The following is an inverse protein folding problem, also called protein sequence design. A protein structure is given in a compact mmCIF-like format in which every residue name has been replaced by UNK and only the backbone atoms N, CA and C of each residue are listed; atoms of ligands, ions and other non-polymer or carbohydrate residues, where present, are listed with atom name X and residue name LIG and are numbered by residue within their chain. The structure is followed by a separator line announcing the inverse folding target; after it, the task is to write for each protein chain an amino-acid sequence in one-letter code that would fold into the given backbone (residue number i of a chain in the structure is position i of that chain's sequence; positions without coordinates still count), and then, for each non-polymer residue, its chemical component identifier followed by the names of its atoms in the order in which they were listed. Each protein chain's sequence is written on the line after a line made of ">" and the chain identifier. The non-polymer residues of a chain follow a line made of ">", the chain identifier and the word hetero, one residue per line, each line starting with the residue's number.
data_IF_019001378987
#
_entry.id   IF_019001378987
#
_cell.length_a   1.000
_cell.length_b   1.000
_cell.length_c   1.000
_cell.angle_alpha   90.00
_cell.angle_beta   90.00
_cell.angle_gamma   90.00
#
_symmetry.space_group_name_H-M   'P 1'
#
loop_
_entity.id
_entity.type
_entity.pdbx_description
1 polymer ?
#
# COMPACT_ATOMS: atom_id res chain seq x y z
N UNK A 1 11.68 -4.19 -22.14
CA UNK A 1 11.32 -3.87 -21.25
C UNK A 1 11.80 -3.23 -19.59
N UNK A 2 11.69 -1.97 -18.93
CA UNK A 2 12.28 -1.27 -18.09
C UNK A 2 12.72 -2.02 -16.57
N UNK A 3 11.12 -2.17 -16.14
CA UNK A 3 10.98 -3.33 -14.77
C UNK A 3 11.88 -4.57 -14.94
N UNK A 4 12.19 -5.53 -16.30
CA UNK A 4 12.89 -6.26 -16.28
C UNK A 4 14.41 -5.87 -16.06
N UNK A 5 15.27 -5.06 -16.32
CA UNK A 5 16.19 -3.78 -16.26
C UNK A 5 16.38 -3.47 -14.76
N UNK A 6 15.03 -3.37 -14.22
CA UNK A 6 15.50 -2.67 -12.97
C UNK A 6 15.68 -3.70 -12.04
N UNK A 7 14.76 -5.05 -12.12
CA UNK A 7 14.95 -6.10 -11.19
C UNK A 7 16.62 -7.07 -11.34
N UNK A 8 16.90 -6.84 -12.77
CA UNK A 8 18.38 -7.38 -12.78
C UNK A 8 18.66 -6.47 -12.43
N UNK A 9 19.23 -5.08 -12.07
CA UNK A 9 20.36 -4.80 -11.74
C UNK A 9 20.20 -4.92 -10.13
N UNK A 10 18.79 -4.53 -9.21
CA UNK A 10 18.41 -4.49 -7.88
C UNK A 10 18.96 -5.53 -7.32
N UNK A 11 19.01 -7.01 -8.21
CA UNK A 11 19.55 -8.73 -8.19
C UNK A 11 21.05 -8.85 -7.93
N UNK A 12 21.63 -7.79 -8.59
CA UNK A 12 22.94 -7.38 -8.79
C UNK A 12 23.78 -6.46 -7.32
N UNK A 13 22.72 -5.79 -7.23
CA UNK A 13 23.39 -5.28 -6.11
C UNK A 13 23.14 -6.20 -4.35
N UNK A 14 22.62 -7.30 -4.58
CA UNK A 14 22.69 -8.08 -3.48
C UNK A 14 21.66 -7.05 -2.73
N UNK A 15 20.51 -6.57 -3.12
CA UNK A 15 19.74 -5.76 -2.13
C UNK A 15 18.77 -6.75 -1.34
N UNK A 16 18.55 -6.91 0.23
CA UNK A 16 17.75 -7.35 0.43
C UNK A 16 15.89 -6.71 0.63
N UNK A 17 15.12 -6.96 -0.17
CA UNK A 17 14.26 -6.72 -0.96
C UNK A 17 13.32 -7.60 -0.98
N UNK A 18 12.17 -7.42 -0.37
CA UNK A 18 11.14 -8.88 -0.29
C UNK A 18 9.98 -8.67 -1.46
N UNK A 19 9.57 -7.20 -2.20
CA UNK A 19 9.24 -7.20 -3.37
C UNK A 19 9.49 -5.66 -3.25
N UNK A 20 8.49 -5.36 -4.90
CA UNK A 20 8.21 -4.36 -5.60
C UNK A 20 7.30 -4.36 -6.72
N UNK A 21 6.34 -3.40 -7.14
CA UNK A 21 5.06 -3.63 -7.36
C UNK A 21 4.83 -2.09 -7.94
N UNK A 22 4.51 -1.81 -9.19
CA UNK A 22 3.98 -0.59 -9.70
C UNK A 22 2.66 -0.46 -9.82
N UNK A 23 2.17 0.47 -8.69
CA UNK A 23 0.34 1.05 -8.41
C UNK A 23 0.19 2.38 -9.36
N UNK A 24 -1.20 1.72 -10.20
CA UNK A 24 -1.55 2.09 -11.20
C UNK A 24 -2.89 3.42 -10.71
N UNK A 25 -2.87 4.37 -10.49
CA UNK A 25 -4.13 5.19 -9.83
C UNK A 25 -5.51 4.53 -10.67
N UNK A 26 -6.91 4.19 -10.12
CA UNK A 26 -7.69 3.95 -11.49
C UNK A 26 -8.08 5.45 -12.07
N UNK A 27 -8.21 7.18 -10.95
CA UNK A 27 -7.97 8.26 -11.41
C UNK A 27 -6.74 8.83 -12.05
N UNK A 28 -7.07 9.36 -12.57
CA UNK A 28 -5.92 10.30 -13.00
C UNK A 28 -5.24 11.28 -11.78
N UNK A 29 -4.37 11.55 -11.38
CA UNK A 29 -3.58 12.22 -10.12
C UNK A 29 -2.92 13.53 -10.57
N UNK A 30 -3.36 14.43 -9.57
CA UNK A 30 -2.29 15.42 -9.91
C UNK A 30 -0.41 15.52 -10.17
N UNK A 31 -0.51 15.08 -9.55
CA UNK A 31 0.84 14.90 -9.09
C UNK A 31 1.77 13.94 -9.26
N UNK A 32 0.94 12.28 -10.02
CA UNK A 32 2.11 11.12 -10.19
C UNK A 32 0.99 10.17 -10.70
N UNK A 33 1.38 9.59 -11.93
CA UNK A 33 1.10 8.54 -12.76
C UNK A 33 1.21 7.54 -12.18
N UNK A 34 2.25 6.63 -11.25
CA UNK A 34 2.06 5.56 -10.95
C UNK A 34 2.74 5.85 -9.21
N UNK A 35 2.78 4.61 -8.73
CA UNK A 35 3.61 4.56 -7.23
C UNK A 35 4.63 3.26 -7.62
N UNK A 36 5.74 3.41 -7.12
CA UNK A 36 6.77 2.53 -7.02
C UNK A 36 6.48 1.92 -5.84
N UNK A 37 5.53 0.79 -5.56
CA UNK A 37 5.90 0.71 -3.88
C UNK A 37 6.89 -0.70 -3.94
N UNK A 38 7.80 -0.28 -3.05
CA UNK A 38 9.20 -1.29 -2.42
C UNK A 38 8.63 -1.89 -1.10
N UNK A 39 8.95 -2.98 -1.03
CA UNK A 39 8.82 -3.96 0.46
C UNK A 39 10.13 -4.22 0.91
N UNK A 40 10.48 -4.02 2.28
CA UNK A 40 11.91 -4.59 2.53
C UNK A 40 11.52 -4.91 3.98
N UNK A 41 12.48 -6.01 4.32
CA UNK A 41 12.27 -6.59 5.76
C UNK A 41 12.48 -5.85 6.88
N UNK A 42 13.29 -4.55 6.65
CA UNK A 42 13.61 -3.98 7.73
C UNK A 42 14.31 -2.61 6.93
N UNK A 43 13.95 -0.99 7.91
CA UNK A 43 14.53 0.02 7.59
C UNK A 43 15.98 0.24 7.44
N UNK A 44 16.93 -0.76 8.24
CA UNK A 44 18.55 -0.88 7.55
C UNK A 44 18.43 -1.29 6.42
N UNK A 45 17.45 -2.94 6.07
CA UNK A 45 18.01 -3.16 4.55
C UNK A 45 18.12 -2.20 3.52
N UNK A 46 16.81 -1.35 3.76
CA UNK A 46 16.21 -0.81 2.71
C UNK A 46 17.06 0.66 2.49
N UNK A 47 17.99 1.49 3.61
CA UNK A 47 18.75 2.37 3.91
C UNK A 47 19.64 1.93 3.16
N UNK A 48 20.33 0.59 3.67
CA UNK A 48 21.78 0.19 2.48
C UNK A 48 21.96 0.07 1.26
N UNK A 49 20.56 -0.59 0.86
CA UNK A 49 20.16 -0.66 -0.61
C UNK A 49 19.98 0.42 -1.25
N UNK A 50 19.67 1.56 -0.54
CA UNK A 50 19.08 2.80 -1.33
C UNK A 50 20.27 4.21 -1.31
N UNK A 51 20.96 3.62 -0.25
CA UNK A 51 22.53 4.61 -0.37
C UNK A 51 23.20 4.26 -1.97
N UNK A 52 23.59 2.54 -1.86
CA UNK A 52 24.40 2.26 -2.96
C UNK A 52 23.43 2.52 -4.05
N UNK A 53 22.12 2.45 -3.99
CA UNK A 53 21.92 3.00 -5.11
C UNK A 53 21.98 4.63 -5.80
N UNK A 54 21.54 5.05 -4.93
CA UNK A 54 21.95 6.75 -5.01
C UNK A 54 23.31 6.83 -5.32
N UNK A 55 24.44 6.65 -4.99
CA UNK A 55 25.79 6.65 -4.57
C UNK A 55 26.39 6.16 -6.08
N UNK A 56 25.41 4.66 -6.80
CA UNK A 56 26.22 3.73 -7.86
C UNK A 56 25.99 3.47 -8.97
N UNK A 57 24.30 3.97 -8.66
CA UNK A 57 23.18 3.48 -10.04
C UNK A 57 22.33 4.77 -10.41
N UNK A 58 21.62 5.40 -9.42
CA UNK A 58 20.37 6.43 -9.79
C UNK A 58 21.02 7.43 -11.09
N UNK A 59 22.20 7.63 -11.53
CA UNK A 59 22.95 8.48 -12.48
C UNK A 59 22.58 7.86 -13.57
N UNK A 60 23.01 6.70 -14.26
CA UNK A 60 22.93 5.98 -15.05
C UNK A 60 21.33 5.09 -14.94
N UNK A 61 20.41 4.73 -14.30
CA UNK A 61 19.02 4.33 -14.52
C UNK A 61 18.69 5.70 -14.86
N UNK A 62 18.76 6.86 -14.32
CA UNK A 62 17.90 7.66 -14.70
C UNK A 62 17.79 8.31 -16.44
N UNK A 63 19.22 8.21 -16.48
CA UNK A 63 19.57 8.09 -18.35
C UNK A 63 19.06 7.29 -19.27
N UNK A 64 18.86 5.84 -18.63
CA UNK A 64 18.11 4.80 -19.27
C UNK A 64 16.38 5.40 -18.78
N UNK A 65 15.99 5.83 -17.92
CA UNK A 65 14.56 5.66 -18.27
C UNK A 65 14.21 7.24 -19.13
N UNK A 66 14.82 7.97 -19.40
CA UNK A 66 14.93 9.51 -20.04
C UNK A 66 13.95 9.85 -21.06
N UNK A 67 13.09 10.51 -21.04
CA UNK A 67 11.90 10.40 -22.19
C UNK A 67 10.43 9.46 -21.93
N UNK A 68 10.47 8.42 -20.97
CA UNK A 68 9.59 7.61 -20.57
C UNK A 68 8.83 7.98 -19.11
N UNK A 69 9.67 8.33 -18.22
CA UNK A 69 9.39 8.51 -16.91
C UNK A 69 10.07 9.19 -15.75
N UNK A 70 10.43 10.00 -15.25
CA UNK A 70 11.54 10.30 -14.04
C UNK A 70 10.84 10.14 -12.41
N UNK A 71 11.57 10.42 -11.58
CA UNK A 71 11.13 10.50 -9.98
C UNK A 71 12.19 11.10 -9.22
N UNK A 72 11.95 11.75 -8.39
CA UNK A 72 12.02 12.92 -7.20
C UNK A 72 12.36 11.92 -5.97
N UNK A 73 13.54 11.52 -5.56
CA UNK A 73 13.91 10.90 -4.03
C UNK A 73 13.35 12.13 -3.07
N UNK A 74 12.98 13.15 -3.33
CA UNK A 74 12.20 13.84 -2.49
C UNK A 74 10.68 13.65 -2.30
N UNK A 75 10.14 12.62 -3.58
CA UNK A 75 8.72 12.09 -3.50
C UNK A 75 8.97 10.37 -3.28
N UNK A 76 10.07 10.10 -2.42
CA UNK A 76 10.04 8.49 -1.48
C UNK A 76 9.78 8.96 0.25
N UNK A 77 8.73 8.23 0.24
CA UNK A 77 7.60 8.33 1.17
C UNK A 77 8.01 6.69 2.03
N UNK A 78 8.12 6.35 3.23
CA UNK A 78 8.16 5.33 3.84
C UNK A 78 7.52 5.34 4.98
N UNK A 79 6.83 3.95 5.18
CA UNK A 79 5.71 3.73 6.04
C UNK A 79 6.15 2.69 6.68
N UNK A 80 5.93 2.36 7.91
CA UNK A 80 5.81 1.25 8.47
C UNK A 80 4.48 -0.07 8.08
N UNK A 81 4.49 -1.06 8.91
CA UNK A 81 3.34 -1.68 8.20
C UNK A 81 2.72 -2.61 9.32
N UNK A 82 1.40 -3.06 9.54
CA UNK A 82 1.10 -4.01 10.75
C UNK A 82 -0.09 -4.48 9.42
N UNK A 83 -0.01 -6.04 9.29
CA UNK A 83 -0.85 -7.14 8.96
C UNK A 83 -1.84 -6.69 9.46
N UNK A 84 -3.20 -6.90 9.00
CA UNK A 84 -4.60 -6.52 10.14
C UNK A 84 -5.18 -7.96 9.77
N UNK A 85 -5.26 -8.19 8.46
CA UNK A 85 -5.33 -10.14 7.95
C UNK A 85 -4.70 -10.31 6.39
N UNK A 86 -4.16 -11.53 7.19
CA UNK A 86 -3.17 -12.47 6.05
C UNK A 86 -4.99 -12.90 5.55
N UNK A 87 -4.60 -13.36 3.92
CA UNK A 87 -5.33 -14.30 3.35
C UNK A 87 -5.58 -15.52 3.47
N UNK A 88 -6.28 -15.93 3.54
CA UNK A 88 -7.08 -17.46 3.64
C UNK A 88 -6.06 -18.09 2.68
N UNK A 89 -6.15 -17.90 1.04
CA UNK A 89 -5.21 -18.78 0.08
C UNK A 89 -4.58 -17.25 -0.32
N UNK A 90 -3.25 -17.12 -1.20
CA UNK A 90 -2.99 -15.92 -1.74
C UNK A 90 -3.56 -16.19 -3.52
N UNK A 91 -3.40 -14.99 -3.83
CA UNK A 91 -4.36 -14.85 -5.37
C UNK A 91 -3.20 -15.50 -6.14
N UNK A 92 -3.08 -15.80 -7.44
CA UNK A 92 -2.55 -16.48 -8.55
C UNK A 92 -2.69 -15.08 -9.91
N UNK A 93 -3.36 -14.29 -9.56
CA UNK A 93 -3.61 -12.84 -10.53
C UNK A 93 -2.13 -12.20 -10.30
N UNK A 94 -2.16 -11.82 -11.55
CA UNK A 94 -1.22 -10.92 -12.43
C UNK A 94 -1.17 -9.46 -11.53
N UNK A 95 -2.59 -8.96 -11.06
CA UNK A 95 -2.73 -7.91 -10.38
C UNK A 95 -3.48 -8.15 -9.49
N UNK A 96 -3.82 -7.09 -8.44
CA UNK A 96 -4.84 -6.69 -7.59
C UNK A 96 -5.06 -5.15 -7.43
N UNK A 97 -6.69 -5.59 -6.94
CA UNK A 97 -6.89 -3.70 -6.68
C UNK A 97 -7.04 -3.43 -5.46
N UNK A 98 -6.32 -2.35 -4.81
CA UNK A 98 -5.79 -1.94 -3.82
C UNK A 98 -6.88 -0.40 -3.74
N UNK A 99 -7.61 -0.48 -2.40
CA UNK A 99 -7.90 0.77 -1.97
C UNK A 99 -6.85 1.57 -0.47
N UNK A 100 -6.97 2.82 -0.13
CA UNK A 100 -6.01 3.77 0.14
C UNK A 100 -7.52 4.57 0.94
N UNK A 101 -6.75 4.26 2.36
CA UNK A 101 -7.72 5.42 3.08
C UNK A 101 -6.94 6.24 4.16
N UNK A 102 -7.05 7.23 4.31
CA UNK A 102 -6.04 8.17 5.21
C UNK A 102 -6.75 8.75 5.98
N UNK A 103 -6.87 8.23 7.26
CA UNK A 103 -7.95 8.40 8.28
C UNK A 103 -7.34 9.00 9.17
N UNK A 104 -7.97 9.56 10.40
CA UNK A 104 -7.97 10.23 11.52
C UNK A 104 -8.98 9.58 12.75
N UNK A 105 -8.35 9.05 13.82
CA UNK A 105 -9.49 9.41 14.99
C UNK A 105 -10.64 10.33 15.20
N UNK A 106 -11.66 10.10 15.41
CA UNK A 106 -12.61 10.74 16.12
C UNK A 106 -12.12 10.86 17.19
N UNK A 107 -13.12 12.14 17.99
CA UNK A 107 -13.16 12.33 19.46
C UNK A 107 -13.51 11.23 20.39
N UNK A 108 -12.36 10.50 21.32
CA UNK A 108 -12.91 9.84 22.34
C UNK A 108 -12.53 8.16 21.52
N UNK A 109 -11.75 8.24 20.27
CA UNK A 109 -11.37 6.96 19.47
C UNK A 109 -9.77 6.71 19.51
N UNK A 110 -9.39 5.72 19.67
CA UNK A 110 -7.63 5.68 19.43
C UNK A 110 -7.45 3.96 18.65
N UNK A 111 -6.14 3.24 18.95
CA UNK A 111 -5.60 2.34 18.36
C UNK A 111 -6.55 0.97 19.17
N UNK A 112 -6.69 1.03 20.49
CA UNK A 112 -7.47 0.40 21.11
C UNK A 112 -8.74 -0.05 20.45
N UNK A 113 -9.77 1.15 19.92
CA UNK A 113 -10.89 0.81 19.41
C UNK A 113 -10.74 0.81 17.83
N UNK A 114 -9.50 0.66 17.27
CA UNK A 114 -9.49 0.04 16.02
C UNK A 114 -8.83 -1.19 15.80
N UNK A 115 -8.45 -1.64 17.11
CA UNK A 115 -8.03 -3.02 17.51
C UNK A 115 -9.33 -4.09 17.71
N UNK A 116 -10.47 -3.17 18.30
CA UNK A 116 -11.77 -3.92 18.61
C UNK A 116 -13.03 -3.80 17.32
N UNK A 117 -12.65 -3.17 16.59
CA UNK A 117 -13.22 -3.03 15.61
C UNK A 117 -12.39 -3.93 13.88
N UNK A 118 -11.16 -3.90 14.03
CA UNK A 118 -10.57 -5.14 13.49
C UNK A 118 -10.73 -6.39 13.63
N UNK A 119 -11.06 -7.23 14.87
CA UNK A 119 -11.21 -8.32 15.54
C UNK A 119 -12.51 -8.22 15.06
N UNK A 120 -13.80 -7.85 14.87
CA UNK A 120 -14.93 -7.86 14.21
C UNK A 120 -15.37 -7.98 13.12
N UNK A 121 -14.36 -6.97 12.26
CA UNK A 121 -14.03 -7.21 10.59
C UNK A 121 -13.66 -8.68 10.53
N UNK A 122 -12.58 -9.05 11.17
CA UNK A 122 -12.10 -10.44 11.24
C UNK A 122 -12.79 -11.35 11.27
N UNK A 123 -14.06 -11.21 11.88
CA UNK A 123 -14.88 -12.38 12.46
C UNK A 123 -15.65 -12.64 11.56
N UNK A 124 -16.17 -11.82 10.50
CA UNK A 124 -16.62 -12.32 9.13
C UNK A 124 -16.14 -13.19 7.96
N UNK A 125 -16.38 -14.12 7.82
CA UNK A 125 -15.93 -15.49 7.51
C UNK A 125 -16.56 -15.47 5.88
N UNK A 126 -17.46 -14.74 5.59
CA UNK A 126 -17.73 -14.85 4.47
C UNK A 126 -16.86 -13.83 3.35
N UNK A 127 -16.18 -13.32 3.87
CA UNK A 127 -14.69 -12.01 2.75
C UNK A 127 -14.68 -13.32 1.90
N UNK A 128 -14.05 -12.41 0.83
CA UNK A 128 -12.89 -13.43 0.10
C UNK A 128 -12.12 -13.76 0.70
N UNK A 129 -11.93 -14.65 0.02
CA UNK A 129 -10.59 -15.63 0.97
C UNK A 129 -9.15 -15.11 0.78
N UNK A 130 -9.07 -14.52 -0.30
CA UNK A 130 -7.89 -13.77 -1.17
C UNK A 130 -7.65 -12.38 -0.31
N UNK A 131 -8.67 -11.52 -0.03
CA UNK A 131 -8.74 -9.95 0.60
C UNK A 131 -8.26 -10.34 2.17
N UNK A 132 -7.06 -9.27 1.75
CA UNK A 132 -6.15 -8.90 2.99
C UNK A 132 -6.45 -7.55 3.14
N UNK A 133 -5.95 -6.96 4.25
CA UNK A 133 -5.24 -6.03 4.97
C UNK A 133 -4.29 -5.14 5.38
N UNK A 134 -3.73 -4.48 5.24
CA UNK A 134 -2.70 -3.59 6.63
C UNK A 134 -2.81 -2.30 6.54
N UNK A 135 -2.59 -2.25 7.68
CA UNK A 135 -2.06 -0.46 8.35
C UNK A 135 -0.78 0.00 8.07
N UNK A 136 -0.74 1.19 7.78
CA UNK A 136 0.72 1.97 7.40
C UNK A 136 0.61 3.04 8.15
N UNK A 137 1.91 3.61 8.66
CA UNK A 137 1.96 4.53 9.74
C UNK A 137 3.28 5.48 8.97
N UNK A 138 3.34 6.74 8.45
CA UNK A 138 3.91 7.40 7.84
C UNK A 138 5.14 7.25 9.02
N UNK A 139 6.57 7.20 8.02
CA UNK A 139 7.72 7.37 9.11
C UNK A 139 8.53 8.98 8.29
N UNK A 140 7.74 9.79 8.07
CA UNK A 140 7.59 10.83 7.88
C UNK A 140 6.32 11.81 8.42
N UNK A 141 6.77 12.99 7.87
CA UNK A 141 5.96 14.32 8.76
C UNK A 141 5.08 14.70 7.80
N UNK A 142 3.58 13.97 7.19
CA UNK A 142 3.37 14.71 6.39
C UNK A 142 2.54 15.87 7.08
N UNK A 143 1.76 16.88 5.88
CA UNK A 143 1.34 17.63 6.39
C UNK A 143 -0.36 18.15 5.64
N UNK A 144 -1.54 17.64 5.64
CA UNK A 144 -1.86 17.06 7.13
C UNK A 144 -1.85 15.24 7.40
N UNK A 145 -1.22 15.37 8.82
CA UNK A 145 -0.85 13.92 9.05
C UNK A 145 -2.24 12.77 9.33
N UNK A 146 -2.50 11.71 8.80
CA UNK A 146 -3.50 11.14 9.13
C UNK A 146 -2.60 9.75 10.26
N UNK A 147 -3.63 9.88 11.37
CA UNK A 147 -3.19 8.57 12.88
C UNK A 147 -2.74 7.80 12.04
N UNK A 148 -3.34 6.91 10.88
CA UNK A 148 -3.06 5.51 10.12
C UNK A 148 -3.44 5.98 8.50
N UNK A 149 -3.15 4.52 7.98
CA UNK A 149 -3.76 4.22 6.24
C UNK A 149 -3.82 3.15 6.47
N UNK A 150 -5.26 2.88 6.28
CA UNK A 150 -5.78 1.46 5.72
C UNK A 150 -5.79 0.96 4.32
N UNK A 151 -4.84 0.42 4.08
CA UNK A 151 -4.74 -0.53 2.86
C UNK A 151 -5.39 -1.90 2.63
N UNK A 152 -6.52 -2.28 2.22
CA UNK A 152 -7.34 -3.29 1.61
C UNK A 152 -6.70 -3.43 0.21
N UNK A 153 -6.87 -4.68 0.14
CA UNK A 153 -6.56 -5.52 -1.37
C UNK A 153 -7.21 -6.63 -1.54
N UNK A 154 -7.61 -6.76 -2.58
CA UNK A 154 -8.52 -7.70 -3.62
C UNK A 154 -7.48 -8.59 -4.85
N UNK A 155 -7.96 -9.75 -4.98
CA UNK A 155 -7.76 -10.10 -6.38
C UNK A 155 -8.31 -9.77 -7.61
N UNK A 156 -9.70 -8.76 -7.63
CA UNK A 156 -10.19 -8.08 -8.28
C UNK A 156 -11.28 -7.15 -8.04
N UNK A 157 -11.91 -6.55 -8.76
CA UNK A 157 -12.63 -5.40 -8.68
C UNK A 157 -13.82 -5.98 -8.07
N UNK A 158 -14.54 -7.05 -9.24
CA UNK A 158 -15.54 -8.05 -8.24
C UNK A 158 -15.73 -8.66 -7.35
N UNK A 159 -14.26 -9.01 -6.30
CA UNK A 159 -14.33 -9.47 -5.33
C UNK A 159 -13.92 -8.28 -4.37
N UNK A 160 -13.74 -7.13 -4.56
CA UNK A 160 -14.13 -6.05 -4.04
C UNK A 160 -15.77 -5.67 -3.12
N UNK A 161 -16.32 -5.13 -4.87
CA UNK A 161 -17.58 -5.25 -4.77
C UNK A 161 -18.67 -5.87 -3.84
N UNK A 162 -18.29 -7.16 -3.86
CA UNK A 162 -18.59 -8.26 -3.02
C UNK A 162 -18.75 -7.94 -1.49
N UNK A 163 -16.89 -8.00 -1.47
CA UNK A 163 -16.46 -7.69 -0.29
C UNK A 163 -17.37 -6.71 0.79
N UNK A 164 -17.58 -5.54 -0.04
CA UNK A 164 -17.90 -4.02 0.33
C UNK A 164 -19.41 -4.35 0.80
N UNK A 165 -20.18 -5.09 -0.30
CA UNK A 165 -21.61 -5.24 -0.14
C UNK A 165 -22.15 -6.18 1.52
N UNK A 166 -21.15 -7.54 1.56
CA UNK A 166 -20.85 -8.07 2.98
C UNK A 166 -20.67 -7.10 3.78
N UNK A 167 -19.70 -6.06 3.51
CA UNK A 167 -19.48 -5.28 5.11
C UNK A 167 -20.87 -4.22 5.07
N UNK A 168 -21.30 -3.96 4.23
CA UNK A 168 -22.40 -2.43 3.99
C UNK A 168 -23.61 -3.29 4.82
N UNK A 169 -23.77 -4.77 4.93
CA UNK A 169 -24.97 -5.90 5.63
C UNK A 169 -24.66 -5.78 6.32
N UNK A 170 -23.56 -4.88 7.74
CA UNK A 170 -23.17 -5.35 8.81
C UNK A 170 -23.54 -4.34 9.69
N UNK A 171 -23.41 -3.89 10.74
CA UNK A 171 -22.69 -2.33 11.45
C UNK A 171 -21.73 -1.99 11.76
N UNK A 172 -20.78 -2.60 11.01
CA UNK A 172 -19.51 -2.11 10.80
C UNK A 172 -19.15 -1.06 10.24
N UNK A 173 -20.27 -0.43 8.98
CA UNK A 173 -20.23 0.55 8.56
C UNK A 173 -20.74 2.04 9.32
N UNK A 174 -21.40 1.56 10.36
CA UNK A 174 -21.47 2.80 11.41
C UNK A 174 -20.55 2.57 12.67
N UNK A 175 -19.90 1.82 13.05
CA UNK A 175 -19.07 1.39 13.80
C UNK A 175 -17.53 2.19 13.33
N UNK A 176 -17.53 2.41 12.33
CA UNK A 176 -16.40 2.87 11.53
C UNK A 176 -16.45 4.04 11.15
N UNK A 177 -17.68 4.66 10.91
CA UNK A 177 -17.88 6.28 11.27
C UNK A 177 -18.04 7.11 12.11
N UNK A 178 -18.27 6.06 13.37
CA UNK A 178 -17.78 6.85 14.73
C UNK A 178 -16.90 6.54 15.20
N UNK A 179 -16.09 5.22 14.95
CA UNK A 179 -14.72 5.82 15.11
C UNK A 179 -13.58 6.48 14.66
N UNK A 180 -13.49 6.42 12.88
CA UNK A 180 -12.46 7.46 12.35
C UNK A 180 -13.52 8.50 11.18
N UNK A 181 -12.75 9.50 10.76
CA UNK A 181 -12.97 10.02 9.34
C UNK A 181 -11.74 9.59 8.41
N UNK A 182 -11.98 9.37 7.56
CA UNK A 182 -10.97 9.20 6.49
C UNK A 182 -11.34 9.88 5.05
N UNK A 183 -10.58 10.27 4.53
CA UNK A 183 -10.23 11.23 3.38
C UNK A 183 -11.30 10.57 2.07
N UNK A 184 -11.10 10.86 0.91
CA UNK A 184 -11.65 10.12 -0.28
C UNK A 184 -10.26 8.59 -0.73
N UNK A 185 -10.87 7.71 -0.68
CA UNK A 185 -9.76 6.69 -0.96
C UNK A 185 -9.31 7.10 -2.17
N UNK A 186 -8.11 6.57 -2.67
CA UNK A 186 -7.29 6.28 -3.60
C UNK A 186 -7.19 4.89 -3.98
N UNK A 187 -8.12 4.48 -4.91
CA UNK A 187 -7.76 2.95 -5.68
C UNK A 187 -6.81 3.25 -6.74
N UNK A 188 -6.43 2.33 -7.20
CA UNK A 188 -5.24 1.77 -7.77
C UNK A 188 -5.58 -0.28 -8.02
N UNK A 189 -4.81 -0.19 -8.75
CA UNK A 189 -4.58 -1.61 -9.27
C UNK A 189 -2.52 -1.70 -9.83
N UNK A 190 -2.57 -2.69 -8.90
CA UNK A 190 -1.51 -3.07 -8.82
C UNK A 190 -1.06 -4.31 -9.81
N UNK A 191 0.09 -4.13 -10.38
CA UNK A 191 0.32 -4.96 -11.05
C UNK A 191 2.08 -5.39 -10.55
N UNK A 192 2.29 -7.13 -10.59
CA UNK A 192 3.46 -7.81 -10.12
C UNK A 192 4.22 -8.01 -11.28
#
# INVERSE_FOLDING_TARGET
>A
DLTAQWNKKIDSMGCQMDGANIITPKEDQENFDFIWMMVWPSEQARDACWSDWLENHDAEWRETISGVWDYSSENAFLFSSEIGRLPKSWSTSDSFTHSYFFCNFNEGSDFNTLHDYRADLNSITTLSDNHWYMLLDPMFDPDPRPDFVWLDIWPTDEARESDLAIWNSTNLPAKAAEMVTCGESIDATMFD
#
